data_IF_502522910288
#
_entry.id   IF_502522910288
#
_cell.length_a   1.000
_cell.length_b   1.000
_cell.length_c   1.000
_cell.angle_alpha   90.00
_cell.angle_beta   90.00
_cell.angle_gamma   90.00
#
_symmetry.space_group_name_H-M   'P 1'
#
loop_
_entity.id
_entity.type
_entity.pdbx_description
1 polymer ?
#
# COMPACT_ATOMS: atom_id res chain seq x y z
N UNK A 1 -1.17 -3.90 21.82
CA UNK A 1 -0.40 -3.99 21.01
C UNK A 1 -0.71 -5.03 19.76
N UNK A 2 -1.28 -4.71 18.95
CA UNK A 2 -1.40 -4.90 17.32
C UNK A 2 -0.28 -4.80 16.44
N UNK A 3 0.22 -5.81 15.40
CA UNK A 3 0.91 -5.54 14.62
C UNK A 3 0.17 -4.98 13.20
N UNK A 4 1.08 -3.99 12.41
CA UNK A 4 0.36 -3.04 11.60
C UNK A 4 1.22 -2.80 10.51
N UNK A 5 1.04 -2.96 9.72
CA UNK A 5 1.51 -3.15 8.24
C UNK A 5 1.36 -1.67 7.42
N UNK A 6 2.50 -0.47 7.28
CA UNK A 6 1.91 0.71 6.63
C UNK A 6 3.14 0.72 5.30
N UNK A 7 2.53 1.39 4.18
CA UNK A 7 2.49 1.48 2.68
C UNK A 7 2.78 2.92 2.62
N UNK A 8 3.99 3.11 2.66
CA UNK A 8 4.43 4.43 2.52
C UNK A 8 4.33 4.86 0.37
N UNK A 9 3.76 6.29 0.24
CA UNK A 9 4.09 6.43 -1.50
C UNK A 9 4.91 7.18 -1.93
N UNK A 10 5.75 7.02 -2.74
CA UNK A 10 6.61 7.73 -3.55
C UNK A 10 7.70 8.73 -2.90
N UNK A 11 8.24 7.11 -2.07
CA UNK A 11 9.60 7.87 -1.32
C UNK A 11 10.81 7.13 -2.44
N UNK A 12 11.85 7.36 -2.34
CA UNK A 12 12.81 6.63 -3.04
C UNK A 12 12.46 6.53 -4.25
N UNK A 13 12.01 7.37 -4.86
CA UNK A 13 11.70 6.57 -6.40
C UNK A 13 11.82 7.92 -7.37
N UNK A 14 12.37 7.79 -8.92
CA UNK A 14 13.10 8.76 -9.28
C UNK A 14 13.78 10.13 -8.55
N UNK A 15 14.53 9.53 -7.67
CA UNK A 15 15.74 10.71 -6.85
C UNK A 15 14.99 11.51 -5.93
N UNK A 16 13.70 11.33 -5.92
CA UNK A 16 13.09 12.33 -4.80
C UNK A 16 12.35 11.81 -3.52
N UNK A 17 12.32 12.36 -2.56
CA UNK A 17 11.68 12.48 -1.42
C UNK A 17 12.36 10.99 -0.38
N UNK A 18 13.86 11.45 -0.98
CA UNK A 18 14.85 10.10 -0.06
C UNK A 18 14.76 9.85 1.57
N UNK A 19 14.70 9.24 1.92
CA UNK A 19 14.76 8.49 3.21
C UNK A 19 15.36 6.84 3.54
N UNK A 20 16.44 7.07 4.05
CA UNK A 20 17.36 6.04 4.39
C UNK A 20 16.36 5.23 5.58
N UNK A 21 16.41 4.33 5.19
CA UNK A 21 15.39 2.89 6.06
C UNK A 21 15.62 2.89 7.54
N UNK A 22 17.18 2.86 7.78
CA UNK A 22 17.84 3.08 9.32
C UNK A 22 16.81 4.17 9.95
N UNK A 23 16.69 5.63 9.24
CA UNK A 23 16.51 6.56 9.90
C UNK A 23 14.52 6.48 9.97
N UNK A 24 14.34 6.11 9.11
CA UNK A 24 12.43 5.90 8.91
C UNK A 24 12.08 5.46 10.00
N UNK A 25 13.17 4.00 10.38
CA UNK A 25 13.21 3.08 11.70
C UNK A 25 13.00 3.82 13.06
N UNK A 26 14.07 4.55 13.42
CA UNK A 26 14.07 5.50 14.27
C UNK A 26 12.99 6.36 14.27
N UNK A 27 12.79 7.37 13.43
CA UNK A 27 11.63 8.40 13.45
C UNK A 27 10.63 7.93 13.87
N UNK A 28 10.49 6.76 13.44
CA UNK A 28 9.28 5.65 13.62
C UNK A 28 9.21 5.20 14.92
N UNK A 29 10.14 4.46 15.60
CA UNK A 29 10.22 4.34 16.95
C UNK A 29 10.17 5.58 17.86
N UNK A 30 10.92 6.93 17.48
CA UNK A 30 10.55 8.01 18.85
C UNK A 30 9.10 8.82 18.41
N UNK A 31 8.07 8.21 17.63
CA UNK A 31 7.03 8.40 18.22
C UNK A 31 6.13 7.38 18.77
N UNK A 32 6.91 7.02 19.13
CA UNK A 32 6.22 5.58 20.53
C UNK A 32 5.84 3.94 19.41
N UNK A 33 5.87 3.70 18.54
CA UNK A 33 5.45 2.81 17.70
C UNK A 33 6.69 1.59 17.89
N UNK A 34 6.16 0.27 18.44
CA UNK A 34 7.18 -0.74 18.38
C UNK A 34 7.98 -1.89 17.87
N UNK A 35 9.20 -2.41 17.62
CA UNK A 35 9.40 -3.24 16.80
C UNK A 35 9.57 -2.80 15.25
N UNK A 36 10.05 -1.82 15.38
CA UNK A 36 9.73 -1.18 13.88
C UNK A 36 11.09 -2.09 12.70
N UNK A 37 10.42 -2.97 11.91
CA UNK A 37 11.15 -3.60 10.50
C UNK A 37 10.54 -2.54 9.67
N UNK A 38 11.79 -2.71 8.06
CA UNK A 38 11.54 -2.04 7.32
C UNK A 38 11.66 -3.66 6.11
N UNK A 39 10.99 -3.78 5.06
CA UNK A 39 11.42 -4.11 3.78
C UNK A 39 11.63 -3.76 2.70
N UNK A 40 12.56 -3.29 1.95
CA UNK A 40 13.22 -2.84 1.04
C UNK A 40 13.03 -1.56 0.83
N UNK A 41 13.49 -0.20 0.33
CA UNK A 41 13.51 0.63 -0.04
C UNK A 41 11.90 1.57 -0.40
N UNK A 42 11.02 0.97 -1.04
CA UNK A 42 10.01 1.13 -1.18
C UNK A 42 8.74 1.46 -0.13
N UNK A 43 9.42 1.85 0.89
CA UNK A 43 7.98 1.92 2.27
C UNK A 43 7.57 0.93 2.81
N UNK A 44 7.85 0.02 2.95
CA UNK A 44 7.24 -1.48 3.56
C UNK A 44 7.24 -1.21 5.14
N UNK A 45 6.72 -0.66 6.15
CA UNK A 45 6.84 -0.66 6.93
C UNK A 45 6.49 -1.84 7.49
N UNK A 46 6.83 -2.79 9.02
CA UNK A 46 6.33 -3.35 9.90
C UNK A 46 6.27 -2.83 11.34
N UNK A 47 5.10 -2.48 12.17
CA UNK A 47 5.50 -2.03 13.88
C UNK A 47 4.22 -2.31 14.47
N UNK A 48 4.39 -2.11 15.33
CA UNK A 48 3.71 -2.60 17.19
C UNK A 48 3.05 -1.29 17.39
N UNK A 49 1.87 -1.43 18.17
CA UNK A 49 1.16 -0.20 17.96
C UNK A 49 -0.18 -0.94 19.64
N UNK A 50 -0.34 0.34 19.90
CA UNK A 50 -1.77 0.51 21.06
C UNK A 50 -2.85 1.49 20.37
N UNK A 51 -2.13 1.59 19.29
CA UNK A 51 -3.71 2.72 18.30
C UNK A 51 -4.38 2.25 17.99
N UNK A 52 -5.34 1.63 17.19
CA UNK A 52 -6.59 0.75 17.08
C UNK A 52 -7.17 1.88 15.63
N UNK A 53 -6.71 2.79 15.63
CA UNK A 53 -7.28 3.48 14.37
C UNK A 53 -6.42 3.59 13.33
N UNK A 54 -6.18 2.64 12.13
CA UNK A 54 -5.48 3.13 11.27
C UNK A 54 -5.22 4.40 10.78
N UNK A 55 -6.47 5.18 10.78
CA UNK A 55 -6.54 6.80 10.24
C UNK A 55 -5.48 7.47 10.92
N UNK A 56 -5.75 7.07 12.46
CA UNK A 56 -4.86 8.20 12.99
C UNK A 56 -3.03 7.55 13.29
N UNK A 57 -2.61 6.39 12.78
CA UNK A 57 -1.47 5.91 12.63
C UNK A 57 -1.42 6.35 11.06
N UNK A 58 -1.31 6.38 10.19
CA UNK A 58 -1.52 6.98 9.11
C UNK A 58 -1.15 8.28 9.45
N UNK A 59 -2.02 9.03 9.76
CA UNK A 59 -1.74 10.73 10.05
C UNK A 59 -0.50 11.06 11.30
N UNK A 60 -0.08 9.96 12.65
CA UNK A 60 1.42 9.80 12.99
C UNK A 60 2.24 9.69 11.84
N UNK A 61 2.53 8.95 11.33
CA UNK A 61 3.60 8.90 9.93
C UNK A 61 3.75 9.90 9.51
N UNK A 62 2.14 10.35 8.42
CA UNK A 62 2.47 11.20 7.60
C UNK A 62 3.33 12.69 8.15
N UNK A 63 2.75 12.90 9.09
CA UNK A 63 2.84 14.44 9.77
C UNK A 63 4.71 14.25 10.65
N UNK A 64 5.32 13.01 11.22
CA UNK A 64 6.22 13.04 11.49
C UNK A 64 7.34 12.61 10.04
N UNK A 65 6.99 12.55 9.27
CA UNK A 65 8.01 12.39 7.98
C UNK A 65 7.50 14.13 7.06
N UNK A 66 6.67 14.19 7.49
CA UNK A 66 6.49 16.09 7.10
C UNK A 66 7.45 16.68 7.81
N UNK A 67 7.50 16.58 8.94
CA UNK A 67 7.97 17.73 10.06
C UNK A 67 9.64 17.78 9.66
N UNK A 68 10.18 15.95 9.54
CA UNK A 68 11.62 15.67 9.80
C UNK A 68 12.15 16.02 8.14
N UNK A 69 11.54 16.04 7.44
CA UNK A 69 11.76 15.52 5.60
C UNK A 69 11.53 17.10 4.91
N UNK A 70 10.47 17.38 5.77
CA UNK A 70 9.75 18.46 4.81
C UNK A 70 9.41 18.67 3.35
N UNK A 71 9.08 17.02 3.48
CA UNK A 71 7.60 16.54 2.20
C UNK A 71 6.70 16.04 2.66
N UNK A 72 5.13 15.50 2.03
CA UNK A 72 4.24 15.18 2.50
C UNK A 72 4.32 13.52 1.70
N UNK A 73 3.74 12.55 1.77
CA UNK A 73 3.77 11.48 1.09
C UNK A 73 2.21 11.02 1.93
N UNK A 74 1.86 9.26 1.44
CA UNK A 74 0.74 8.88 1.49
C UNK A 74 0.94 7.95 2.19
N UNK A 75 0.67 7.31 3.04
CA UNK A 75 0.46 6.74 4.07
C UNK A 75 -0.60 5.33 4.07
N UNK A 76 -0.67 4.11 3.79
CA UNK A 76 -1.88 3.47 4.09
C UNK A 76 -1.47 2.29 5.39
N UNK A 77 -2.31 1.94 5.88
CA UNK A 77 -2.19 1.29 7.28
C UNK A 77 -3.16 0.00 7.07
N UNK A 78 -2.76 -1.27 7.28
CA UNK A 78 -3.46 -2.14 6.89
C UNK A 78 -2.78 -3.00 8.61
N UNK A 79 -4.08 -4.42 8.72
CA UNK A 79 -3.37 -5.22 9.34
C UNK A 79 -2.82 -6.56 8.24
N UNK A 80 -2.14 -7.56 9.40
CA UNK A 80 -1.65 -8.64 8.84
C UNK A 80 -2.48 -9.78 8.56
N UNK A 81 -3.77 -9.35 8.85
CA UNK A 81 -4.69 -10.48 8.40
C UNK A 81 -5.57 -9.87 7.17
N UNK A 82 -5.48 -8.35 6.98
CA UNK A 82 -6.18 -7.80 5.71
C UNK A 82 -5.24 -8.15 4.90
N UNK A 83 -3.90 -8.25 4.91
CA UNK A 83 -3.05 -8.47 3.69
C UNK A 83 -2.96 -9.90 3.69
N UNK A 84 -3.32 -10.95 4.37
CA UNK A 84 -3.25 -12.46 4.09
C UNK A 84 -4.55 -12.69 3.20
N UNK A 85 -6.23 -12.00 3.64
CA UNK A 85 -7.40 -11.98 3.00
C UNK A 85 -7.30 -11.31 1.61
N UNK A 86 -6.59 -10.21 1.28
CA UNK A 86 -6.08 -9.49 -0.10
C UNK A 86 -5.19 -10.85 -0.47
N UNK A 87 -4.49 -11.55 -0.30
CA UNK A 87 -4.23 -12.09 -1.20
C UNK A 87 -4.48 -13.79 -1.58
N UNK A 88 -5.17 -14.13 -0.86
CA UNK A 88 -6.11 -15.41 -0.68
C UNK A 88 -7.27 -15.43 -1.71
N UNK A 89 -7.79 -13.50 -1.31
CA UNK A 89 -8.88 -13.62 -2.41
C UNK A 89 -8.62 -13.12 -4.10
N UNK A 90 -7.65 -13.32 -4.33
CA UNK A 90 -7.45 -12.79 -5.79
C UNK A 90 -8.07 -13.62 -6.74
N UNK A 91 -8.94 -12.79 -7.95
CA UNK A 91 -9.44 -13.24 -8.71
C UNK A 91 -8.99 -14.08 -10.03
N UNK A 92 -7.25 -13.89 -10.09
CA UNK A 92 -6.83 -14.18 -10.80
C UNK A 92 -5.86 -15.58 -10.61
N UNK A 93 -5.93 -16.70 -11.68
CA UNK A 93 -4.78 -17.58 -11.69
C UNK A 93 -3.88 -17.53 -10.65
N UNK A 94 -3.31 -18.52 -10.42
CA UNK A 94 -2.27 -18.89 -9.33
C UNK A 94 -0.89 -17.62 -10.39
N UNK A 95 -0.86 -17.99 -11.65
CA UNK A 95 0.47 -17.75 -12.21
C UNK A 95 0.36 -16.22 -12.50
N UNK A 96 -0.78 -14.98 -12.80
CA UNK A 96 -1.16 -14.42 -12.95
C UNK A 96 -0.93 -13.37 -11.72
N UNK A 97 -1.45 -13.99 -10.55
CA UNK A 97 -1.58 -13.28 -9.26
C UNK A 97 -0.10 -13.36 -8.65
N UNK A 98 0.90 -14.16 -8.77
CA UNK A 98 1.84 -14.20 -8.53
C UNK A 98 2.44 -12.71 -9.72
N UNK A 99 2.14 -12.48 -11.04
CA UNK A 99 2.76 -11.27 -11.68
C UNK A 99 1.78 -9.96 -11.12
N UNK A 100 0.58 -10.17 -10.40
CA UNK A 100 -0.32 -9.00 -10.16
C UNK A 100 0.49 -8.18 -9.22
N UNK A 101 -0.30 -6.69 -9.16
CA UNK A 101 -0.02 -5.41 -8.70
C UNK A 101 -1.53 -5.55 -7.71
N UNK A 102 -1.39 -5.28 -6.54
CA UNK A 102 -2.65 -5.31 -5.47
C UNK A 102 -2.31 -3.11 -4.78
N UNK A 103 -3.32 -2.74 -5.51
CA UNK A 103 -3.91 -1.10 -5.03
C UNK A 103 -4.12 -1.26 -3.87
N UNK A 104 -3.61 -0.82 -3.08
CA UNK A 104 -3.95 -1.07 -1.55
C UNK A 104 -5.01 0.20 -1.36
N UNK A 105 -6.58 0.26 -1.06
CA UNK A 105 -7.15 1.65 -0.33
C UNK A 105 -7.04 2.05 0.52
N UNK A 106 -6.94 3.37 0.68
CA UNK A 106 -6.95 3.69 2.13
C UNK A 106 -8.04 2.92 2.96
N UNK A 107 -9.45 3.73 2.44
CA UNK A 107 -10.50 4.01 2.56
C UNK A 107 -11.47 2.87 1.26
N UNK A 108 -12.60 2.52 1.82
CA UNK A 108 -13.76 1.97 1.46
C UNK A 108 -14.27 3.01 0.41
N UNK A 109 -13.77 2.86 -1.01
CA UNK A 109 -15.18 3.87 -2.22
C UNK A 109 -16.41 3.58 -1.78
N UNK A 110 -17.23 3.82 -2.32
CA UNK A 110 -18.54 4.20 -2.59
C UNK A 110 -18.66 3.29 -3.64
N UNK A 111 -19.70 2.46 -3.38
CA UNK A 111 -20.29 1.40 -4.57
C UNK A 111 -20.48 2.20 -6.03
N UNK A 112 -21.30 2.99 -5.80
CA UNK A 112 -21.25 3.96 -7.40
C UNK A 112 -19.53 3.69 -7.84
N UNK A 113 -18.67 4.19 -7.50
CA UNK A 113 -17.28 4.40 -7.88
C UNK A 113 -16.86 3.27 -8.38
N UNK A 114 -17.06 2.20 -7.71
CA UNK A 114 -17.06 0.96 -8.34
C UNK A 114 -17.61 0.05 -8.85
N UNK A 115 -18.85 0.78 -9.33
CA UNK A 115 -19.53 0.35 -10.61
C UNK A 115 -18.94 0.68 -11.59
N UNK A 116 -19.17 2.24 -11.99
CA UNK A 116 -17.87 3.01 -13.05
C UNK A 116 -17.32 2.74 -13.39
N UNK A 117 -16.12 2.54 -12.49
CA UNK A 117 -14.80 2.24 -13.04
C UNK A 117 -14.44 1.10 -13.45
N UNK A 118 -15.80 -0.18 -13.22
CA UNK A 118 -15.57 -1.47 -13.44
C UNK A 118 -16.11 -1.39 -15.16
N UNK A 119 -16.75 -0.81 -15.82
CA UNK A 119 -16.81 -0.67 -16.86
C UNK A 119 -15.88 0.17 -17.91
N UNK A 120 -14.39 0.16 -17.48
CA UNK A 120 -13.08 0.62 -18.10
C UNK A 120 -12.66 -0.24 -18.22
N UNK A 121 -11.81 -0.16 -19.34
CA UNK A 121 -11.26 -1.67 -20.53
C UNK A 121 -9.90 -1.19 -20.81
N UNK A 122 -8.82 -1.29 -20.67
CA UNK A 122 -7.40 -1.31 -21.51
C UNK A 122 -6.91 -2.81 -22.15
N UNK A 123 -6.66 -2.51 -23.44
CA UNK A 123 -6.08 -4.03 -24.08
C UNK A 123 -5.09 -4.53 -22.93
N UNK A 124 -4.20 -4.18 -22.89
CA UNK A 124 -3.43 -5.06 -22.20
C UNK A 124 -3.41 -4.94 -20.30
N UNK A 125 -4.42 -4.73 -19.78
CA UNK A 125 -4.44 -4.39 -18.33
C UNK A 125 -6.09 -5.05 -18.02
N UNK A 126 -5.71 -6.01 -16.79
CA UNK A 126 -7.13 -6.32 -16.06
C UNK A 126 -7.38 -5.85 -14.68
N UNK A 127 -8.09 -5.68 -14.58
CA UNK A 127 -8.29 -5.11 -13.04
C UNK A 127 -9.58 -5.57 -12.57
N UNK A 128 -9.49 -5.79 -11.09
CA UNK A 128 -10.76 -6.31 -9.88
C UNK A 128 -10.78 -5.18 -8.98
N UNK A 129 -11.83 -4.45 -8.83
CA UNK A 129 -12.12 -3.31 -7.51
C UNK A 129 -12.65 -4.15 -6.60
N UNK A 130 -12.18 -3.71 -5.59
CA UNK A 130 -13.04 -4.22 -4.10
C UNK A 130 -13.46 -3.46 -3.50
N UNK A 131 -13.68 -3.51 -2.11
CA UNK A 131 -13.46 -2.08 -1.48
C UNK A 131 -12.30 -1.81 -0.64
N UNK A 132 -11.37 -3.33 -0.18
CA UNK A 132 -10.39 -2.92 0.34
C UNK A 132 -8.93 -2.78 -0.65
N UNK A 133 -9.34 -3.76 -1.76
CA UNK A 133 -7.83 -3.67 -2.53
C UNK A 133 -8.08 -3.23 -4.37
N UNK A 134 -8.10 -3.12 -5.27
CA UNK A 134 -7.91 -3.22 -6.82
C UNK A 134 -6.74 -4.34 -6.57
N UNK A 135 -7.13 -5.91 -7.61
CA UNK A 135 -6.38 -6.67 -8.40
C UNK A 135 -6.04 -5.94 -9.40
N UNK A 136 -4.53 -5.81 -10.00
CA UNK A 136 -4.19 -5.42 -11.45
C UNK A 136 -3.33 -6.10 -11.85
N UNK A 137 -3.64 -7.17 -12.85
CA UNK A 137 -2.72 -7.07 -13.82
C UNK A 137 -2.36 -6.43 -14.98
N UNK A 138 -0.84 -6.19 -15.35
CA UNK A 138 -0.86 -5.44 -16.05
C UNK A 138 0.40 -6.40 -17.27
N UNK A 139 -0.31 -6.76 -18.37
CA UNK A 139 0.77 -7.77 -19.41
C UNK A 139 2.05 -6.48 -19.63
N UNK A 140 2.11 -5.50 -19.95
CA UNK A 140 3.39 -4.88 -20.14
C UNK A 140 4.57 -3.95 -18.77
N UNK A 141 4.07 -4.54 -17.70
CA UNK A 141 4.31 -4.36 -16.32
C UNK A 141 3.78 -2.54 -16.08
N UNK A 142 4.08 -2.62 -14.60
CA UNK A 142 3.16 -1.73 -13.95
C UNK A 142 3.88 0.00 -14.56
N UNK A 143 5.28 0.09 -14.50
CA UNK A 143 5.71 1.09 -15.11
C UNK A 143 5.44 2.09 -16.54
N UNK A 144 4.41 0.94 -16.85
CA UNK A 144 3.39 1.87 -18.84
C UNK A 144 2.21 1.35 -18.36
N UNK A 145 1.88 0.82 -16.95
CA UNK A 145 0.00 0.86 -17.35
C UNK A 145 -0.37 2.48 -17.11
N UNK A 146 -1.40 2.31 -17.67
CA UNK A 146 -2.62 3.50 -17.49
C UNK A 146 -3.57 3.18 -16.10
N UNK A 147 -3.83 1.96 -15.91
CA UNK A 147 -4.31 1.69 -14.27
C UNK A 147 -3.06 1.58 -13.54
N UNK A 148 -2.60 2.70 -13.30
CA UNK A 148 -2.05 3.56 -12.41
C UNK A 148 -2.31 4.03 -10.60
N UNK A 149 -1.82 4.56 -9.75
CA UNK A 149 -2.70 4.96 -8.39
C UNK A 149 -3.56 5.99 -8.88
N UNK A 150 -3.06 6.91 -9.93
CA UNK A 150 -3.81 7.67 -9.96
C UNK A 150 -5.19 8.05 -11.20
N UNK A 151 -4.89 7.10 -11.55
CA UNK A 151 -5.84 6.50 -12.88
C UNK A 151 -7.17 6.23 -11.27
N UNK A 152 -6.88 5.16 -10.44
CA UNK A 152 -7.75 4.47 -9.59
C UNK A 152 -8.12 5.71 -8.27
N UNK A 153 -7.24 6.65 -7.92
CA UNK A 153 -7.17 7.30 -7.03
C UNK A 153 -9.05 8.62 -7.54
N UNK A 154 -8.29 9.33 -8.98
CA UNK A 154 -9.50 10.05 -9.66
C UNK A 154 -10.43 9.68 -9.92
N UNK A 155 -11.19 7.91 -10.22
CA UNK A 155 -12.13 7.16 -10.20
C UNK A 155 -12.52 6.69 -9.21
N UNK A 156 -11.64 6.47 -7.88
CA UNK A 156 -12.42 5.89 -6.75
C UNK A 156 -13.05 7.05 -6.21
N UNK A 157 -12.00 8.21 -5.79
CA UNK A 157 -11.78 9.21 -4.98
C UNK A 157 -11.53 9.06 -3.76
N UNK A 158 -10.31 7.83 -3.74
CA UNK A 158 -9.70 7.26 -2.28
C UNK A 158 -8.09 7.33 -2.80
N UNK A 159 -7.81 7.30 -1.77
CA UNK A 159 -5.69 7.45 -1.51
C UNK A 159 -5.65 6.08 -1.71
N UNK A 160 -4.43 5.48 -3.00
CA UNK A 160 -4.35 4.54 -2.90
C UNK A 160 -2.37 4.07 -3.20
N UNK A 161 -2.02 2.81 -2.81
CA UNK A 161 -0.64 2.64 -2.99
C UNK A 161 -0.53 1.15 -3.81
N UNK A 162 0.18 0.90 -4.72
CA UNK A 162 0.74 -0.35 -5.57
C UNK A 162 1.48 -1.41 -5.16
N UNK A 163 1.55 -2.31 -4.49
CA UNK A 163 2.48 -3.11 -4.02
C UNK A 163 2.30 -4.21 -5.54
N UNK A 164 3.44 -5.05 -5.45
CA UNK A 164 3.52 -6.45 -5.78
C UNK A 164 2.91 -7.45 -5.27
N UNK A 165 2.41 -8.81 -5.68
CA UNK A 165 2.69 -10.33 -4.82
C UNK A 165 3.76 -10.51 -4.36
N UNK A 166 5.24 -10.26 -4.62
CA UNK A 166 6.23 -10.66 -3.88
C UNK A 166 6.12 -9.90 -2.55
N UNK A 167 6.50 -8.32 -2.77
CA UNK A 167 6.47 -7.43 -1.24
C UNK A 167 5.55 -7.64 -0.63
N UNK A 168 4.00 -8.15 -0.88
CA UNK A 168 2.90 -8.14 -0.12
C UNK A 168 3.42 -9.59 1.24
N UNK A 169 3.47 -10.64 -0.02
CA UNK A 169 3.99 -11.72 0.92
C UNK A 169 5.31 -11.56 1.99
N UNK A 170 6.34 -11.04 1.36
CA UNK A 170 6.95 -10.90 2.18
C UNK A 170 6.86 -10.55 3.19
N UNK A 171 6.30 -9.06 3.02
CA UNK A 171 5.91 -7.96 4.24
C UNK A 171 4.70 -8.71 5.70
N UNK A 172 4.15 -9.51 5.00
CA UNK A 172 2.93 -10.46 5.66
C UNK A 172 3.96 -11.80 6.47
N UNK A 173 5.24 -11.90 5.36
CA UNK A 173 5.91 -13.06 6.06
C UNK A 173 6.83 -12.10 7.75
N UNK A 174 7.24 -11.35 7.14
CA UNK A 174 8.02 -10.78 8.79
C UNK A 174 7.27 -10.25 9.94
N UNK A 175 5.96 -9.93 9.29
CA UNK A 175 4.93 -9.63 10.53
C UNK A 175 4.48 -11.16 11.62
N UNK A 176 4.98 -11.87 11.11
CA UNK A 176 4.97 -13.21 11.61
C UNK A 176 5.72 -13.50 12.90
N UNK A 177 6.92 -12.78 12.92
CA UNK A 177 7.96 -12.68 13.33
C UNK A 177 7.85 -11.67 14.49
#
# INVERSE_FOLDING_TARGET
MKTYLAFLRGINVGGHHKILMKDLRGLLSSIGFKGVKTYIQSGNVIFKSDIESNSILEEKILNVIKDKYNFSIDVVVKQPQDIQAILDNSPFDQLTTNKAYFILLKNSPSSQNIEQISSIHYPDEEFFVTSKVVYLYCKKGYGRTKCNNLFFEKNLNVITTARNYKTLNKVLEISKD
#
